data_IF_952054836888
#
_entry.id   IF_952054836888
#
_cell.length_a   1.000
_cell.length_b   1.000
_cell.length_c   1.000
_cell.angle_alpha   90.00
_cell.angle_beta   90.00
_cell.angle_gamma   90.00
#
_symmetry.space_group_name_H-M   'P 1'
#
loop_
_entity.id
_entity.type
_entity.pdbx_description
1 polymer ?
#
# COMPACT_ATOMS: atom_id res chain seq x y z
N UNK A 1 6.17 10.00 12.49
CA UNK A 1 5.43 9.69 11.30
C UNK A 1 5.66 9.73 9.73
N UNK A 2 5.47 8.67 9.29
CA UNK A 2 6.06 8.48 7.94
C UNK A 2 5.12 9.49 6.77
N UNK A 3 6.00 10.01 6.07
CA UNK A 3 5.29 10.89 5.06
C UNK A 3 4.92 10.08 3.84
N UNK A 4 3.70 9.74 3.15
CA UNK A 4 3.18 9.20 2.37
C UNK A 4 2.88 9.76 0.61
N UNK A 5 4.01 9.08 0.03
CA UNK A 5 4.47 9.69 -1.48
C UNK A 5 3.61 8.52 -2.63
N UNK A 6 2.48 9.01 -3.31
CA UNK A 6 2.07 8.81 -3.80
C UNK A 6 2.86 8.62 -5.92
N UNK A 7 2.59 7.53 -5.73
CA UNK A 7 3.62 6.89 -7.42
C UNK A 7 2.01 7.50 -8.64
N UNK A 8 2.70 7.46 -9.50
CA UNK A 8 2.01 7.92 -11.04
C UNK A 8 0.77 6.10 -10.74
N UNK A 9 1.19 4.95 -10.70
CA UNK A 9 -0.07 3.63 -11.06
C UNK A 9 -0.83 3.72 -9.86
N UNK A 10 -0.42 3.90 -8.38
CA UNK A 10 -1.23 4.19 -7.52
C UNK A 10 -2.22 5.20 -7.25
N UNK A 11 -2.02 6.58 -7.83
CA UNK A 11 -2.58 7.34 -8.06
C UNK A 11 -3.90 7.29 -8.78
N UNK A 12 -3.72 6.45 -9.99
CA UNK A 12 -4.31 5.81 -11.31
C UNK A 12 -5.69 4.77 -10.56
N UNK A 13 -4.91 4.21 -10.08
CA UNK A 13 -5.93 2.92 -9.17
C UNK A 13 -6.49 3.28 -8.17
N UNK A 14 -6.14 4.68 -7.21
CA UNK A 14 -6.84 4.84 -6.00
C UNK A 14 -8.34 5.87 -6.90
N UNK A 15 -8.02 6.73 -8.02
CA UNK A 15 -8.62 6.95 -8.96
C UNK A 15 -10.13 5.87 -9.26
N UNK A 16 -9.33 4.88 -9.98
CA UNK A 16 -10.34 3.76 -10.21
C UNK A 16 -11.14 3.39 -9.32
N UNK A 17 -10.65 3.62 -7.98
CA UNK A 17 -11.32 2.93 -7.12
C UNK A 17 -12.55 3.69 -6.46
N UNK A 18 -11.95 4.79 -6.45
CA UNK A 18 -12.91 5.64 -6.15
C UNK A 18 -14.60 6.37 -7.01
N UNK A 19 -14.25 5.62 -8.23
CA UNK A 19 -15.47 5.60 -8.98
C UNK A 19 -16.35 4.25 -8.79
N UNK A 20 -15.32 3.33 -8.33
CA UNK A 20 -16.00 1.91 -8.75
C UNK A 20 -16.70 1.40 -7.10
N UNK A 21 -16.01 1.44 -5.96
CA UNK A 21 -15.95 0.57 -5.05
C UNK A 21 -15.15 1.42 -3.56
N UNK A 22 -16.34 2.34 -2.95
CA UNK A 22 -16.12 3.27 -2.01
C UNK A 22 -15.73 2.36 -0.97
N UNK A 23 -16.02 1.04 -0.59
CA UNK A 23 -15.19 0.41 0.36
C UNK A 23 -14.02 0.59 0.28
N UNK A 24 -13.50 -0.04 -0.93
CA UNK A 24 -12.21 -0.41 -0.64
C UNK A 24 -11.26 1.19 -0.54
N UNK A 25 -12.23 2.31 -1.00
CA UNK A 25 -11.66 3.12 -0.83
C UNK A 25 -11.10 3.55 0.83
N UNK A 26 -12.34 2.89 1.75
CA UNK A 26 -12.27 3.33 3.11
C UNK A 26 -11.21 2.67 4.11
N UNK A 27 -11.26 0.65 3.09
CA UNK A 27 -9.96 0.68 3.78
C UNK A 27 -8.79 0.35 3.18
N UNK A 28 -8.14 1.55 1.91
CA UNK A 28 -6.82 1.73 1.27
C UNK A 28 -6.83 3.27 2.38
N UNK A 29 -7.64 4.14 3.08
CA UNK A 29 -7.43 5.01 3.86
C UNK A 29 -6.99 4.49 5.51
N UNK A 30 -7.88 3.11 5.91
CA UNK A 30 -7.74 2.96 6.84
C UNK A 30 -5.58 2.38 6.67
N UNK A 31 -5.62 1.61 5.92
CA UNK A 31 -4.41 0.91 5.81
C UNK A 31 -3.73 1.59 5.76
N UNK A 32 -3.55 3.49 5.05
CA UNK A 32 -2.69 4.26 5.15
C UNK A 32 -2.33 5.07 6.23
N UNK A 33 -3.26 5.03 7.50
CA UNK A 33 -3.00 5.62 8.52
C UNK A 33 -2.30 4.68 9.60
N UNK A 34 -2.48 3.69 9.42
CA UNK A 34 -1.97 2.44 9.95
C UNK A 34 -0.24 2.49 9.89
N UNK A 35 -0.24 2.37 8.40
CA UNK A 35 1.29 2.72 7.84
C UNK A 35 2.07 3.37 7.94
N UNK A 36 1.42 4.27 8.29
CA UNK A 36 2.31 6.18 8.44
C UNK A 36 2.72 6.26 9.72
N UNK A 37 2.44 5.24 10.44
CA UNK A 37 2.97 5.21 12.16
C UNK A 37 3.76 4.41 11.99
N UNK A 38 3.31 3.02 11.41
CA UNK A 38 4.02 1.22 11.68
C UNK A 38 4.34 0.64 10.28
N UNK A 39 5.10 1.26 9.59
CA UNK A 39 4.88 0.70 8.29
C UNK A 39 5.21 -0.69 7.83
N UNK A 40 5.84 -1.19 8.74
CA UNK A 40 6.37 -2.77 8.72
C UNK A 40 5.72 -3.68 9.58
N UNK A 41 4.67 -3.48 10.71
CA UNK A 41 3.35 -3.63 11.09
C UNK A 41 2.72 -3.19 11.34
N UNK A 42 1.21 -4.18 11.85
CA UNK A 42 -0.05 -3.38 11.66
C UNK A 42 -0.71 -4.12 11.43
N UNK A 43 -1.91 -3.16 10.91
CA UNK A 43 -2.69 -4.25 10.00
C UNK A 43 -3.14 -4.52 8.44
N UNK A 44 -3.82 -5.69 8.27
CA UNK A 44 -3.59 -6.37 6.79
C UNK A 44 -2.22 -6.79 6.47
N UNK A 45 -1.70 -7.58 7.36
CA UNK A 45 -1.24 -8.30 7.30
C UNK A 45 0.08 -8.17 6.64
N UNK A 46 0.94 -7.10 6.84
CA UNK A 46 2.03 -6.32 6.12
C UNK A 46 3.36 -7.68 6.49
N UNK A 47 3.27 -7.74 5.05
CA UNK A 47 4.15 -8.65 4.27
C UNK A 47 5.49 -8.13 3.35
N UNK A 48 6.91 -8.82 3.54
CA UNK A 48 8.22 -8.27 3.12
C UNK A 48 8.13 -9.08 1.39
N UNK A 49 8.28 -8.54 0.59
CA UNK A 49 8.41 -9.13 -0.60
C UNK A 49 9.51 -9.97 -1.17
N UNK A 50 9.39 -10.77 -2.09
CA UNK A 50 10.71 -11.29 -2.52
C UNK A 50 10.99 -11.05 -3.67
N UNK A 51 12.23 -11.84 -4.07
CA UNK A 51 12.80 -11.51 -5.22
C UNK A 51 12.74 -10.50 -5.99
N UNK A 52 12.27 -10.12 -7.22
CA UNK A 52 12.18 -9.11 -8.24
C UNK A 52 11.98 -7.70 -7.56
N UNK A 53 10.61 -8.35 -6.22
CA UNK A 53 10.12 -7.28 -4.98
C UNK A 53 10.63 -7.06 -3.65
N UNK A 54 11.95 -7.23 -4.25
CA UNK A 54 12.68 -7.10 -2.70
C UNK A 54 12.82 -5.99 -2.38
N UNK A 55 12.06 -5.96 -0.94
CA UNK A 55 12.97 -4.08 -0.55
C UNK A 55 11.04 -3.57 -0.61
N UNK A 56 9.92 -3.98 -1.20
CA UNK A 56 8.94 -3.51 -0.92
C UNK A 56 8.21 -4.94 -0.29
N UNK A 57 6.84 -3.66 0.61
CA UNK A 57 5.80 -4.47 1.08
C UNK A 57 4.60 -4.32 0.67
N UNK A 58 3.44 -5.28 1.42
CA UNK A 58 2.55 -5.42 0.64
C UNK A 58 1.33 -5.66 1.76
N UNK A 59 0.29 -5.31 1.67
CA UNK A 59 -1.15 -5.18 2.97
C UNK A 59 -2.25 -5.83 2.24
N UNK A 60 -2.98 -6.36 2.57
CA UNK A 60 -4.31 -7.21 2.20
C UNK A 60 -5.30 -6.04 1.99
N UNK A 61 -5.31 -5.19 1.00
CA UNK A 61 -6.94 -4.75 0.80
C UNK A 61 -7.98 -5.62 0.97
N UNK A 62 -8.44 -6.56 0.19
CA UNK A 62 -9.37 -7.50 0.54
C UNK A 62 -8.83 -9.14 0.24
N UNK A 63 -9.20 -9.76 -0.42
CA UNK A 63 -8.92 -11.09 -1.24
C UNK A 63 -8.45 -11.05 -2.10
N UNK A 64 -8.92 -10.25 -2.97
CA UNK A 64 -7.87 -10.03 -4.03
C UNK A 64 -7.04 -8.81 -4.08
N UNK A 65 -6.86 -7.75 -3.82
CA UNK A 65 -6.33 -6.63 -4.22
C UNK A 65 -5.24 -6.72 -2.68
N UNK A 66 -4.08 -5.77 -3.22
CA UNK A 66 -2.84 -5.56 -2.60
C UNK A 66 -2.94 -3.82 -2.40
N UNK A 67 -2.38 -3.38 -1.09
CA UNK A 67 -1.56 -2.38 -1.36
C UNK A 67 0.09 -2.38 -1.82
N UNK A 68 0.86 -2.05 -2.04
CA UNK A 68 2.20 -2.47 -2.26
C UNK A 68 2.71 -1.20 -2.24
N UNK A 69 3.67 -0.91 -1.50
CA UNK A 69 4.53 0.28 -0.96
C UNK A 69 6.21 0.20 -0.31
N UNK A 70 6.71 0.78 -0.83
CA UNK A 70 7.92 0.67 -0.33
C UNK A 70 8.54 1.90 0.84
N UNK A 71 9.38 1.57 2.12
CA UNK A 71 9.81 2.14 2.99
C UNK A 71 11.18 2.57 3.04
N UNK A 72 11.12 4.11 2.86
CA UNK A 72 12.34 4.42 3.08
C UNK A 72 12.55 5.19 4.47
N UNK A 73 13.19 5.00 4.98
CA UNK A 73 13.20 5.07 6.64
C UNK A 73 14.39 5.86 6.99
N UNK A 74 15.60 6.49 5.97
CA UNK A 74 16.54 7.38 5.95
C UNK A 74 15.39 8.68 5.86
N UNK A 75 14.17 8.81 5.01
CA UNK A 75 13.85 10.51 4.39
C UNK A 75 12.20 10.34 5.26
N UNK A 76 12.13 9.09 5.97
CA UNK A 76 11.03 9.17 6.49
C UNK A 76 9.61 8.88 5.74
N UNK A 77 10.01 8.46 4.45
CA UNK A 77 8.80 8.34 3.64
C UNK A 77 8.59 6.55 3.57
N UNK A 78 7.31 6.85 2.72
CA UNK A 78 6.67 5.54 2.06
C UNK A 78 6.01 6.04 0.91
N UNK A 79 6.56 5.01 -0.07
CA UNK A 79 6.28 5.33 -1.14
C UNK A 79 4.77 4.44 -1.63
N UNK A 80 3.59 4.50 -2.48
CA UNK A 80 2.17 3.85 -2.50
C UNK A 80 2.67 3.39 -4.13
N UNK A 81 3.27 2.69 -4.16
CA UNK A 81 3.50 1.35 -5.31
C UNK A 81 1.80 1.68 -6.36
N UNK A 82 1.31 0.60 -5.84
CA UNK A 82 -0.20 0.09 -6.28
C UNK A 82 -1.16 0.02 -5.80
N UNK A 83 -2.62 0.12 -6.19
CA UNK A 83 -3.48 -0.49 -4.79
C UNK A 83 -4.46 -1.20 -5.63
N UNK A 84 -3.83 -1.70 -6.51
CA UNK A 84 -5.16 -2.54 -7.06
C UNK A 84 -4.06 -3.97 -8.04
N UNK A 85 -4.67 -5.14 -7.81
CA UNK A 85 -4.49 -6.59 -8.36
C UNK A 85 -3.17 -6.92 -6.94
N UNK A 86 -2.64 -8.20 -7.66
CA UNK A 86 -1.77 -8.98 -6.45
C UNK A 86 -0.71 -9.31 -7.24
N UNK A 87 0.60 -9.35 -5.91
CA UNK A 87 1.62 -9.69 -6.62
C UNK A 87 1.87 -10.81 -5.32
N UNK A 88 2.42 -11.59 -6.33
CA UNK A 88 3.13 -13.31 -5.82
C UNK A 88 4.59 -12.93 -5.58
N UNK A 89 4.73 -13.70 -4.23
CA UNK A 89 5.73 -13.82 -3.93
C UNK A 89 6.68 -15.26 -4.24
#
# INVERSE_FOLDING_TARGET
MYEIIWLEEAKADFDFWMKKDTLIIKRIKLLLENLATTPESGIGKPEKLKHKFSGYFSRRINLEHRLIYKVLHDTKQVWIISCKGHYHN
#
